data_IF_232256510345
#
_entry.id   IF_232256510345
#
_cell.length_a   1.000
_cell.length_b   1.000
_cell.length_c   1.000
_cell.angle_alpha   90.00
_cell.angle_beta   90.00
_cell.angle_gamma   90.00
#
_symmetry.space_group_name_H-M   'P 1'
#
loop_
_entity.id
_entity.type
_entity.pdbx_description
1 polymer ?
#
# COMPACT_ATOMS: atom_id res chain seq x y z
N UNK A 1 19.40 -8.37 28.89
CA UNK A 1 19.60 -6.99 28.10
C UNK A 1 20.05 -7.04 26.46
N UNK A 2 19.82 -8.21 26.11
CA UNK A 2 20.20 -8.14 24.21
C UNK A 2 18.96 -8.44 23.68
N UNK A 3 17.85 -9.20 24.14
CA UNK A 3 17.11 -9.74 23.43
C UNK A 3 16.11 -8.60 22.60
N UNK A 4 15.96 -7.46 23.25
CA UNK A 4 15.11 -6.06 22.80
C UNK A 4 15.83 -5.80 22.09
N UNK A 5 17.10 -5.67 21.75
CA UNK A 5 18.01 -5.03 20.87
C UNK A 5 18.03 -5.56 19.70
N UNK A 6 18.34 -7.46 19.77
CA UNK A 6 18.17 -8.40 18.49
C UNK A 6 16.65 -8.22 18.09
N UNK A 7 15.54 -7.82 18.62
CA UNK A 7 14.14 -8.02 17.95
C UNK A 7 13.97 -6.90 17.32
N UNK A 8 14.32 -5.25 17.87
CA UNK A 8 14.60 -4.10 17.07
C UNK A 8 15.58 -4.29 15.61
N UNK A 9 16.46 -5.15 15.95
CA UNK A 9 17.37 -5.32 14.45
C UNK A 9 16.30 -5.90 13.64
N UNK A 10 15.76 -7.46 14.48
CA UNK A 10 15.11 -8.00 13.34
C UNK A 10 14.09 -7.30 12.47
N UNK A 11 13.23 -6.34 13.61
CA UNK A 11 12.25 -5.63 12.64
C UNK A 11 12.56 -4.52 11.81
N UNK A 12 13.73 -4.31 11.80
CA UNK A 12 14.84 -3.04 10.95
C UNK A 12 14.94 -3.83 9.72
N UNK A 13 15.09 -4.77 9.75
CA UNK A 13 15.83 -5.55 8.60
C UNK A 13 14.74 -6.17 8.16
N UNK A 14 13.81 -6.98 8.75
CA UNK A 14 12.53 -7.30 8.07
C UNK A 14 11.64 -6.19 7.37
N UNK A 15 11.96 -4.93 7.98
CA UNK A 15 11.38 -3.92 7.41
C UNK A 15 12.18 -3.62 6.40
N UNK A 16 13.28 -3.58 5.76
CA UNK A 16 14.05 -3.07 5.04
C UNK A 16 13.79 -4.01 3.63
N UNK A 17 13.96 -5.49 4.36
CA UNK A 17 13.73 -6.43 3.05
C UNK A 17 12.51 -6.28 2.50
N UNK A 18 11.02 -6.13 3.49
CA UNK A 18 9.99 -5.99 2.90
C UNK A 18 9.95 -4.38 2.14
N UNK A 19 10.67 -3.61 2.26
CA UNK A 19 10.55 -2.70 1.39
C UNK A 19 11.15 -3.37 -0.13
N UNK A 20 12.46 -4.20 0.18
CA UNK A 20 12.53 -3.86 -1.30
C UNK A 20 12.43 -5.20 -2.07
N UNK A 21 11.58 -6.04 -1.21
CA UNK A 21 11.10 -7.67 -1.64
C UNK A 21 9.94 -7.36 -2.44
N UNK A 22 9.11 -5.99 -2.52
CA UNK A 22 7.75 -6.02 -2.69
C UNK A 22 7.86 -4.46 -3.53
N UNK A 23 6.88 -4.93 -4.86
CA UNK A 23 7.04 -4.35 -6.15
C UNK A 23 5.76 -3.00 -5.57
N UNK A 24 5.64 -1.55 -5.04
CA UNK A 24 5.21 -0.56 -4.29
C UNK A 24 4.10 0.02 -5.68
N UNK A 25 4.46 -0.34 -6.94
CA UNK A 25 4.31 0.47 -7.80
C UNK A 25 2.45 -0.28 -8.25
N UNK A 26 2.55 -1.38 -8.17
CA UNK A 26 0.50 -1.38 -8.77
C UNK A 26 -0.03 -0.87 -6.97
N UNK A 27 0.74 -1.31 -6.04
CA UNK A 27 -0.35 -0.27 -5.00
C UNK A 27 -0.37 1.12 -5.31
N UNK A 28 0.60 1.50 -5.91
CA UNK A 28 0.58 3.32 -5.51
C UNK A 28 0.24 3.99 -6.68
N UNK A 29 -0.53 2.80 -8.14
CA UNK A 29 -1.05 3.07 -9.45
C UNK A 29 -2.61 2.96 -8.97
N UNK A 30 -3.00 1.47 -8.35
CA UNK A 30 -4.27 1.69 -7.51
C UNK A 30 -4.10 2.78 -6.78
N UNK A 31 -3.93 3.02 -5.68
CA UNK A 31 -3.78 3.86 -5.37
C UNK A 31 -3.96 5.69 -5.25
N UNK A 32 -3.58 5.85 -6.48
CA UNK A 32 -3.45 7.27 -7.21
C UNK A 32 -4.96 6.92 -7.78
N UNK A 33 -5.36 5.84 -8.93
CA UNK A 33 -6.68 6.24 -9.16
C UNK A 33 -7.50 6.22 -8.38
N UNK A 34 -7.80 5.71 -7.28
CA UNK A 34 -8.65 5.30 -6.05
C UNK A 34 -8.43 6.69 -5.50
N UNK A 35 -7.46 7.67 -4.79
CA UNK A 35 -7.64 8.86 -4.53
C UNK A 35 -7.46 10.32 -5.33
N UNK A 36 -7.29 10.12 -6.77
CA UNK A 36 -8.20 10.68 -7.81
C UNK A 36 -9.99 10.62 -8.16
N UNK A 37 -9.93 9.35 -8.29
CA UNK A 37 -11.77 9.21 -8.84
C UNK A 37 -12.47 9.47 -7.35
N UNK A 38 -11.50 9.64 -5.85
CA UNK A 38 -12.71 9.12 -4.88
C UNK A 38 -13.25 10.43 -4.81
N UNK A 39 -14.70 10.90 -5.04
CA UNK A 39 -15.55 11.86 -4.82
C UNK A 39 -15.67 12.55 -3.45
N UNK A 40 -15.12 12.25 -2.32
CA UNK A 40 -15.15 12.52 -0.84
C UNK A 40 -14.01 12.31 -0.52
N UNK A 41 -13.02 12.31 0.69
CA UNK A 41 -11.99 12.10 1.53
C UNK A 41 -12.85 11.10 2.34
N UNK A 42 -13.61 10.52 1.78
CA UNK A 42 -14.43 9.49 3.40
C UNK A 42 -13.95 8.09 3.28
N UNK A 43 -13.90 7.19 4.46
CA UNK A 43 -13.69 6.17 4.16
C UNK A 43 -12.00 5.57 4.01
N UNK A 44 -11.38 6.48 3.96
CA UNK A 44 -10.10 6.03 3.90
C UNK A 44 -9.04 4.83 3.60
N UNK A 45 -9.64 4.42 5.05
CA UNK A 45 -9.30 3.39 5.21
C UNK A 45 -9.46 1.61 4.76
N UNK A 46 -11.38 1.82 4.30
CA UNK A 46 -11.67 1.00 2.74
C UNK A 46 -11.03 1.00 1.94
N UNK A 47 -10.99 2.41 1.59
CA UNK A 47 -10.51 2.75 0.16
C UNK A 47 -9.41 2.25 0.00
N UNK A 48 -8.15 1.99 0.82
CA UNK A 48 -6.88 1.63 1.29
C UNK A 48 -7.02 0.30 1.36
N UNK A 49 -7.37 -0.31 1.89
CA UNK A 49 -7.73 -2.10 2.46
C UNK A 49 -8.14 -2.23 0.36
N UNK A 50 -8.73 -1.75 -0.36
CA UNK A 50 -9.61 -2.16 -1.24
C UNK A 50 -8.17 -1.86 -2.22
N UNK A 51 -7.33 -0.80 -2.38
CA UNK A 51 -6.09 -0.76 -2.98
C UNK A 51 -4.81 -1.88 -2.91
N UNK A 52 -4.88 -2.10 -1.61
CA UNK A 52 -3.71 -3.50 -1.18
C UNK A 52 -4.76 -4.90 -1.57
N UNK A 53 -5.53 -5.43 -1.44
CA UNK A 53 -6.58 -6.04 -2.02
C UNK A 53 -6.61 -6.62 -3.76
N UNK A 54 -6.69 -4.93 -4.32
CA UNK A 54 -6.45 -5.01 -5.86
C UNK A 54 -5.28 -5.35 -5.92
N UNK A 55 -4.54 -4.65 -5.73
CA UNK A 55 -3.18 -4.60 -6.28
C UNK A 55 -2.33 -5.90 -5.86
N UNK A 56 -2.59 -6.32 -4.62
CA UNK A 56 -2.33 -8.15 -3.96
C UNK A 56 -2.86 -9.30 -5.27
N UNK A 57 -4.30 -8.81 -5.47
CA UNK A 57 -4.39 -9.99 -6.97
C UNK A 57 -3.98 -9.32 -8.00
N UNK A 58 -3.72 -8.18 -8.74
CA UNK A 58 -2.78 -8.01 -9.57
C UNK A 58 -1.37 -8.79 -9.58
N UNK A 59 -0.44 -8.84 -8.66
CA UNK A 59 0.42 -9.35 -8.33
C UNK A 59 0.74 -10.53 -8.21
N UNK A 60 -0.55 -11.29 -7.63
CA UNK A 60 -0.42 -12.44 -7.84
C UNK A 60 -0.95 -13.52 -9.08
N UNK A 61 -1.47 -12.55 -9.78
CA UNK A 61 -2.32 -12.90 -11.10
C UNK A 61 -1.39 -12.64 -12.66
N UNK A 62 -0.46 -11.87 -12.38
CA UNK A 62 0.17 -10.82 -13.01
C UNK A 62 1.46 -11.84 -14.09
N UNK A 63 2.03 -13.14 -12.75
CA UNK A 63 3.01 -13.72 -13.32
C UNK A 63 2.14 -14.83 -13.99
N UNK A 64 1.14 -15.05 -13.05
CA UNK A 64 0.68 -16.16 -14.36
C UNK A 64 0.23 -16.17 -15.88
N UNK A 65 -0.66 -14.59 -15.46
CA UNK A 65 -0.41 -14.41 -17.71
C UNK A 65 0.56 -14.23 -18.19
N UNK A 66 1.73 -13.87 -17.58
CA UNK A 66 2.91 -14.09 -18.15
C UNK A 66 3.85 -15.70 -18.26
N UNK A 67 2.83 -16.72 -18.07
CA UNK A 67 3.31 -18.19 -18.08
C UNK A 67 4.15 -18.44 -16.97
N UNK A 68 4.50 -17.45 -15.99
CA UNK A 68 5.17 -17.76 -14.75
C UNK A 68 3.87 -18.13 -13.19
N UNK A 69 4.77 -19.31 -12.39
CA UNK A 69 4.05 -19.38 -11.46
C UNK A 69 3.64 -18.11 -10.69
N UNK A 70 2.14 -18.08 -9.98
CA UNK A 70 1.60 -16.98 -9.14
C UNK A 70 2.62 -17.41 -8.16
N UNK A 71 3.01 -15.99 -7.19
CA UNK A 71 3.76 -15.82 -6.12
C UNK A 71 2.47 -15.30 -5.00
N UNK A 72 2.45 -16.27 -4.13
CA UNK A 72 1.66 -15.97 -3.31
C UNK A 72 2.76 -15.38 -1.53
N UNK A 73 2.40 -14.11 -1.40
CA UNK A 73 2.84 -14.32 0.24
C UNK A 73 2.78 -15.30 1.50
N UNK A 74 3.48 -15.43 1.72
CA UNK A 74 3.71 -16.57 2.94
C UNK A 74 3.03 -15.37 4.25
N UNK A 75 2.28 -15.48 4.09
CA UNK A 75 1.04 -15.19 6.08
C UNK A 75 1.86 -15.85 6.83
N UNK A 76 2.63 -16.44 6.93
CA UNK A 76 3.04 -17.23 8.07
C UNK A 76 4.44 -16.42 8.19
N UNK A 77 5.44 -16.13 7.17
CA UNK A 77 6.55 -14.76 7.73
C UNK A 77 5.51 -13.75 8.29
N UNK A 78 6.68 -13.19 9.65
CA UNK A 78 6.65 -11.59 9.57
C UNK A 78 6.77 -10.72 8.64
N UNK A 79 8.09 -10.93 7.51
CA UNK A 79 7.87 -10.27 7.05
C UNK A 79 6.83 -9.87 5.67
N UNK A 80 5.78 -10.78 4.97
CA UNK A 80 5.19 -10.64 4.33
C UNK A 80 4.20 -9.93 4.89
N UNK A 81 4.19 -9.91 6.19
CA UNK A 81 2.83 -8.86 7.45
C UNK A 81 3.17 -7.88 7.33
N UNK A 82 4.52 -7.16 7.26
CA UNK A 82 4.96 -5.69 7.62
C UNK A 82 5.21 -5.48 6.13
N UNK A 83 5.44 -6.11 5.17
CA UNK A 83 5.34 -6.40 3.67
C UNK A 83 3.82 -5.48 3.50
N UNK A 84 3.03 -5.96 3.94
CA UNK A 84 1.36 -5.43 3.71
C UNK A 84 1.03 -4.25 4.20
N UNK A 85 1.57 -4.51 5.25
CA UNK A 85 1.35 -3.42 6.13
C UNK A 85 1.88 -1.98 6.01
N UNK A 86 3.26 -2.13 5.12
CA UNK A 86 3.80 -0.88 4.65
C UNK A 86 3.07 -0.27 3.17
N UNK A 87 2.56 -1.24 2.70
CA UNK A 87 1.64 -0.72 1.40
C UNK A 87 0.73 -0.41 1.96
N UNK A 88 -0.26 -0.87 2.85
CA UNK A 88 -1.07 -0.11 3.22
C UNK A 88 -1.29 1.28 3.72
N UNK A 89 0.05 1.10 5.02
CA UNK A 89 0.42 2.86 4.96
C UNK A 89 0.79 3.67 4.05
N UNK A 90 1.11 3.00 2.63
CA UNK A 90 1.60 4.28 1.50
C UNK A 90 -0.02 4.31 1.26
N UNK A 91 -0.34 3.42 0.59
CA UNK A 91 -1.75 3.51 0.00
C UNK A 91 -2.47 4.54 0.72
N UNK A 92 -2.71 4.44 1.67
CA UNK A 92 -3.32 5.39 2.96
C UNK A 92 -3.37 6.49 2.47
N UNK A 93 -1.49 6.68 2.75
CA UNK A 93 -1.08 8.14 2.60
C UNK A 93 -1.52 9.07 1.22
N UNK A 94 -1.32 8.01 -0.14
CA UNK A 94 -1.16 8.85 -1.24
C UNK A 94 -3.11 9.06 -1.16
N UNK A 95 -4.03 8.07 -1.06
CA UNK A 95 -5.55 8.26 -1.23
C UNK A 95 -5.65 9.65 -0.43
N UNK A 96 -4.99 9.83 0.91
CA UNK A 96 -5.52 10.82 2.03
C UNK A 96 -4.69 12.50 1.32
N UNK A 97 -3.91 12.09 1.05
CA UNK A 97 -3.06 13.40 0.16
C UNK A 97 -3.71 13.61 -0.82
N UNK A 98 -4.00 12.99 -1.86
CA UNK A 98 -4.68 13.20 -3.19
C UNK A 98 -6.25 13.69 -3.00
N UNK A 99 -7.06 12.79 -1.63
CA UNK A 99 -7.99 13.58 -1.34
C UNK A 99 -8.18 14.92 -0.87
N UNK A 100 -7.50 15.16 0.02
CA UNK A 100 -7.05 16.18 0.68
C UNK A 100 -6.72 17.64 -0.55
N UNK A 101 -6.06 17.23 -1.26
CA UNK A 101 -5.84 18.19 -2.29
C UNK A 101 -7.31 18.55 -2.75
N UNK A 102 -7.73 17.35 -3.85
CA UNK A 102 -8.86 17.47 -4.30
C UNK A 102 -10.01 18.52 -3.36
N UNK A 103 -9.82 18.28 -1.99
CA UNK A 103 -11.09 19.22 -1.21
C UNK A 103 -10.57 20.43 -1.23
N UNK A 104 -8.77 20.96 -1.48
CA UNK A 104 -8.22 22.31 -1.32
C UNK A 104 -8.97 22.91 -2.31
N UNK A 105 -8.71 21.91 -3.89
CA UNK A 105 -8.69 22.95 -5.06
C UNK A 105 -10.29 22.81 -5.29
N UNK A 106 -11.09 22.40 -4.86
CA UNK A 106 -12.93 22.57 -4.98
C UNK A 106 -13.40 23.92 -3.97
N UNK A 107 -12.30 23.95 -2.89
CA UNK A 107 -12.78 25.00 -2.10
C UNK A 107 -12.28 26.58 -2.92
N UNK A 108 -11.30 26.31 -3.57
CA UNK A 108 -10.62 27.38 -4.36
C UNK A 108 -11.36 27.66 -5.63
N UNK A 109 -11.71 27.29 -6.13
CA UNK A 109 -13.16 27.21 -7.38
C UNK A 109 -14.16 27.70 -7.01
N UNK A 110 -14.50 27.53 -5.55
CA UNK A 110 -15.79 28.36 -5.19
C UNK A 110 -15.89 29.45 -4.65
N UNK A 111 -14.70 29.94 -4.72
CA UNK A 111 -14.27 31.36 -3.96
C UNK A 111 -13.80 32.66 -4.71
N UNK A 112 -13.90 31.89 -6.20
CA UNK A 112 -13.70 32.76 -7.77
C UNK A 112 -14.95 32.94 -8.45
#
# INVERSE_FOLDING_TARGET
MNDIWNFLQDISEGLRAAVNGVNPLPVLIIGMLIGFLQPKPDRLMLKAAAAVALSFGIQTVWPALLGRPMSFPDFQQLESIAQLFILFVFAFGIIGVLGTLKSAMKFENKKA
#
